data_IF_784849671168
#
_entry.id   IF_784849671168
#
_cell.length_a   1.000
_cell.length_b   1.000
_cell.length_c   1.000
_cell.angle_alpha   90.00
_cell.angle_beta   90.00
_cell.angle_gamma   90.00
#
_symmetry.space_group_name_H-M   'P 1'
#
loop_
_entity.id
_entity.type
_entity.pdbx_description
1 polymer ?
#
# COMPACT_ATOMS: atom_id res chain seq x y z
N UNK A 1 -69.73 -20.40 -57.37
CA UNK A 1 -69.47 -20.02 -56.05
C UNK A 1 -68.62 -20.85 -55.02
N UNK A 2 -67.79 -20.35 -55.15
CA UNK A 2 -65.82 -20.97 -54.42
C UNK A 2 -65.42 -19.91 -53.86
N UNK A 3 -65.65 -19.60 -52.69
CA UNK A 3 -64.53 -18.37 -52.60
C UNK A 3 -63.49 -18.75 -52.05
N UNK A 4 -62.50 -17.42 -52.87
CA UNK A 4 -61.00 -17.77 -52.25
C UNK A 4 -60.67 -17.25 -50.96
N UNK A 5 -60.25 -18.64 -50.41
CA UNK A 5 -59.31 -17.64 -49.08
C UNK A 5 -57.53 -17.26 -49.98
N UNK A 6 -57.87 -15.72 -49.43
CA UNK A 6 -56.17 -15.66 -49.84
C UNK A 6 -55.58 -15.17 -47.95
N UNK A 7 -54.38 -15.69 -47.57
CA UNK A 7 -54.24 -15.36 -46.30
C UNK A 7 -53.21 -14.43 -46.40
N UNK A 8 -52.65 -13.24 -45.35
CA UNK A 8 -52.07 -12.08 -45.19
C UNK A 8 -50.96 -12.55 -44.36
N UNK A 9 -49.91 -12.49 -44.88
CA UNK A 9 -48.49 -12.67 -44.24
C UNK A 9 -48.51 -11.35 -43.05
N UNK A 10 -47.84 -12.21 -41.94
CA UNK A 10 -47.47 -11.33 -41.05
C UNK A 10 -45.89 -11.61 -40.93
N UNK A 11 -44.89 -10.66 -41.25
CA UNK A 11 -43.53 -10.21 -41.11
C UNK A 11 -43.21 -10.29 -39.49
N UNK A 12 -42.77 -11.42 -38.84
CA UNK A 12 -41.90 -11.29 -37.55
C UNK A 12 -40.64 -10.96 -37.53
N UNK A 13 -40.52 -10.03 -37.45
CA UNK A 13 -39.14 -8.94 -37.12
C UNK A 13 -38.56 -9.41 -36.00
N UNK A 14 -37.48 -10.21 -36.32
CA UNK A 14 -36.70 -10.38 -35.54
C UNK A 14 -35.41 -9.09 -35.01
N UNK A 15 -35.33 -8.76 -33.76
CA UNK A 15 -34.68 -7.55 -33.04
C UNK A 15 -34.65 -7.80 -31.58
N UNK A 16 -33.85 -8.90 -31.07
CA UNK A 16 -33.22 -9.12 -30.07
C UNK A 16 -31.75 -9.45 -29.70
N UNK A 17 -30.91 -8.87 -30.54
CA UNK A 17 -29.13 -8.65 -30.49
C UNK A 17 -29.30 -7.71 -29.61
N UNK A 18 -28.55 -7.88 -28.38
CA UNK A 18 -27.58 -6.10 -27.54
C UNK A 18 -28.44 -5.98 -26.23
N UNK A 19 -27.85 -7.60 -25.21
CA UNK A 19 -28.37 -7.14 -23.53
C UNK A 19 -26.90 -7.78 -23.35
N UNK A 20 -26.13 -8.41 -23.23
CA UNK A 20 -25.23 -8.80 -22.23
C UNK A 20 -23.98 -8.55 -22.54
N UNK A 21 -23.11 -7.74 -22.79
CA UNK A 21 -22.18 -6.85 -22.89
C UNK A 21 -21.70 -5.54 -21.67
N UNK A 22 -22.40 -5.10 -20.69
CA UNK A 22 -22.53 -4.49 -20.28
C UNK A 22 -21.80 -4.83 -18.71
N UNK A 23 -21.78 -5.66 -17.97
CA UNK A 23 -21.45 -5.89 -16.40
C UNK A 23 -20.15 -6.64 -16.45
N UNK A 24 -18.69 -6.92 -17.07
CA UNK A 24 -18.06 -7.15 -16.73
C UNK A 24 -16.52 -6.17 -16.76
N UNK A 25 -16.97 -5.35 -16.43
CA UNK A 25 -15.86 -3.79 -16.39
C UNK A 25 -15.88 -3.14 -14.73
N UNK A 26 -16.18 -3.75 -13.89
CA UNK A 26 -16.57 -3.37 -12.65
C UNK A 26 -15.21 -3.96 -11.66
N UNK A 27 -14.59 -4.74 -11.19
CA UNK A 27 -13.38 -5.43 -11.03
C UNK A 27 -12.22 -5.57 -10.86
N UNK A 28 -11.38 -4.93 -11.84
CA UNK A 28 -9.88 -4.62 -11.69
C UNK A 28 -9.62 -3.13 -11.25
N UNK A 29 -9.51 -2.55 -10.42
CA UNK A 29 -8.83 -2.09 -9.69
C UNK A 29 -7.66 -2.79 -8.75
N UNK A 30 -7.23 -3.70 -9.74
CA UNK A 30 -5.14 -4.48 -9.04
C UNK A 30 -5.10 -3.13 -8.43
N UNK A 31 -4.53 -2.52 -7.69
CA UNK A 31 -4.00 -2.26 -6.72
C UNK A 31 -2.60 -2.41 -7.19
N UNK A 32 -2.30 -1.85 -8.08
CA UNK A 32 -0.63 -2.36 -8.58
C UNK A 32 0.16 -2.11 -6.75
N UNK A 33 0.53 -3.00 -6.17
CA UNK A 33 1.77 -3.71 -5.35
C UNK A 33 3.08 -2.54 -5.84
N UNK A 34 3.53 -1.33 -5.65
CA UNK A 34 3.97 -0.56 -6.05
C UNK A 34 5.22 -1.46 -5.28
N UNK A 35 6.03 -2.32 -6.11
CA UNK A 35 7.76 -2.49 -5.63
C UNK A 35 8.58 -1.72 -5.63
N UNK A 36 9.62 -2.07 -4.17
CA UNK A 36 10.28 -0.80 -3.75
C UNK A 36 9.94 0.43 -3.57
N UNK A 37 9.55 1.32 -2.77
CA UNK A 37 9.34 2.99 -2.87
C UNK A 37 10.58 3.53 -1.94
N UNK A 38 10.72 4.68 -2.36
CA UNK A 38 12.11 5.50 -1.78
C UNK A 38 10.89 6.71 -1.38
N UNK A 39 11.44 7.16 0.08
CA UNK A 39 10.88 7.90 0.33
C UNK A 39 11.58 8.77 1.71
N UNK A 40 11.87 9.97 1.50
CA UNK A 40 12.46 10.99 2.34
C UNK A 40 11.99 11.27 4.02
N UNK A 41 12.37 11.25 4.46
CA UNK A 41 12.51 11.42 6.24
C UNK A 41 12.59 12.98 6.19
N UNK A 42 12.41 14.06 7.05
CA UNK A 42 12.75 15.34 6.70
C UNK A 42 11.81 15.96 8.16
N UNK A 43 12.83 16.64 8.88
CA UNK A 43 12.34 17.39 10.44
C UNK A 43 12.59 19.06 10.39
N UNK A 44 11.97 19.87 10.99
CA UNK A 44 12.26 20.90 11.14
C UNK A 44 13.55 21.61 11.49
N UNK A 45 14.25 20.38 12.65
CA UNK A 45 15.69 20.47 13.28
C UNK A 45 16.53 20.11 12.65
N UNK A 46 16.50 19.75 11.37
CA UNK A 46 17.67 20.05 10.00
C UNK A 46 17.74 18.16 9.85
N UNK A 47 16.77 17.49 10.27
CA UNK A 47 16.65 15.73 10.27
C UNK A 47 16.58 15.54 9.28
N UNK A 48 17.16 14.83 7.85
CA UNK A 48 16.70 14.59 6.81
C UNK A 48 17.68 13.11 6.70
N UNK A 49 16.44 12.14 5.81
CA UNK A 49 17.31 10.75 4.99
C UNK A 49 16.27 10.06 4.26
N UNK A 50 17.18 9.61 3.55
CA UNK A 50 16.48 9.08 1.94
C UNK A 50 16.68 7.74 2.05
N UNK A 51 15.02 6.71 2.33
CA UNK A 51 14.68 5.53 2.48
C UNK A 51 14.23 4.51 1.87
N UNK A 52 14.96 3.55 0.88
CA UNK A 52 14.47 2.49 0.61
C UNK A 52 13.49 1.47 1.21
N UNK A 53 12.22 1.87 0.46
CA UNK A 53 11.18 0.45 1.53
C UNK A 53 10.85 -0.85 0.67
N UNK A 54 10.44 -1.64 2.13
CA UNK A 54 10.02 -2.56 1.43
C UNK A 54 11.29 -3.93 0.27
N UNK A 55 10.40 -4.38 -0.77
CA UNK A 55 11.69 -5.25 -1.51
C UNK A 55 10.95 -4.59 -2.97
N UNK A 56 11.92 -5.20 -3.73
CA UNK A 56 11.99 -4.25 -5.22
C UNK A 56 11.58 -5.84 -6.23
N UNK A 57 10.97 -5.46 -7.14
CA UNK A 57 10.46 -7.35 -8.06
C UNK A 57 11.20 -8.48 -7.80
N UNK A 58 12.64 -8.23 -7.39
CA UNK A 58 13.13 -9.27 -7.30
C UNK A 58 13.53 -10.45 -5.98
N UNK A 59 13.30 -9.48 -4.89
CA UNK A 59 13.49 -9.60 -3.38
C UNK A 59 12.19 -9.51 -3.01
N UNK A 60 11.23 -9.29 -3.22
CA UNK A 60 9.89 -8.70 -2.46
C UNK A 60 9.08 -9.83 -2.04
N UNK A 61 9.29 -11.32 -1.71
CA UNK A 61 9.10 -12.50 -1.16
C UNK A 61 9.83 -12.61 -0.12
N UNK A 62 10.96 -11.97 -0.12
CA UNK A 62 12.44 -12.39 1.10
C UNK A 62 12.61 -10.91 1.89
N UNK A 63 12.25 -10.31 1.29
CA UNK A 63 12.64 -8.58 1.93
C UNK A 63 11.46 -7.30 1.89
N UNK A 64 11.16 -7.24 2.90
CA UNK A 64 10.09 -6.37 3.29
C UNK A 64 10.60 -5.25 4.36
N UNK A 65 11.47 -4.28 4.04
CA UNK A 65 12.33 -3.14 4.71
C UNK A 65 11.36 -2.29 5.45
N UNK A 66 11.49 -2.08 6.08
CA UNK A 66 10.51 -1.03 7.30
C UNK A 66 11.39 -0.03 7.99
N UNK A 67 10.69 1.41 8.53
CA UNK A 67 11.86 2.24 9.09
C UNK A 67 11.40 1.84 10.60
N UNK A 68 12.42 1.73 11.20
CA UNK A 68 12.32 1.69 12.92
C UNK A 68 13.26 3.10 13.69
N UNK A 69 13.36 3.58 14.79
CA UNK A 69 13.51 4.25 15.30
C UNK A 69 14.84 3.87 15.91
N UNK A 70 16.21 4.28 15.77
CA UNK A 70 17.44 3.43 16.89
C UNK A 70 17.46 4.54 17.87
N UNK A 71 16.84 4.52 19.00
CA UNK A 71 17.36 5.68 19.94
C UNK A 71 18.85 5.12 20.31
N UNK A 72 19.28 4.41 20.50
CA UNK A 72 21.01 4.45 20.55
C UNK A 72 21.92 5.94 19.10
N UNK A 73 21.62 5.51 18.28
CA UNK A 73 21.91 6.48 16.94
C UNK A 73 21.47 7.50 16.91
N UNK A 74 20.19 7.55 17.30
CA UNK A 74 19.90 8.98 17.12
C UNK A 74 19.27 9.00 15.63
N UNK A 75 18.61 7.97 14.89
CA UNK A 75 18.45 7.51 13.30
C UNK A 75 17.73 6.52 13.20
N UNK A 76 17.34 6.98 11.76
CA UNK A 76 16.22 6.01 11.66
C UNK A 76 16.68 4.65 11.05
N UNK A 77 16.94 3.31 11.33
CA UNK A 77 17.10 2.26 10.55
C UNK A 77 16.18 1.67 9.96
N UNK A 78 16.95 0.70 8.57
CA UNK A 78 15.61 -0.16 8.17
C UNK A 78 15.88 -1.51 8.88
N UNK A 79 14.59 -2.21 8.81
CA UNK A 79 14.79 -3.65 9.27
C UNK A 79 13.76 -4.20 8.11
N UNK A 80 14.42 -5.67 8.28
CA UNK A 80 13.53 -6.85 7.27
C UNK A 80 12.36 -7.27 8.35
N UNK A 81 11.21 -6.50 8.03
CA UNK A 81 9.86 -6.84 9.12
C UNK A 81 9.56 -8.84 8.73
N UNK A 82 10.27 -8.88 7.93
CA UNK A 82 10.34 -10.89 7.61
C UNK A 82 11.27 -11.50 8.48
N UNK A 83 12.15 -11.31 8.86
CA UNK A 83 12.74 -11.71 9.50
C UNK A 83 12.44 -11.69 11.19
N UNK A 84 11.88 -10.22 11.65
CA UNK A 84 11.37 -9.73 12.72
C UNK A 84 10.37 -9.20 12.97
N UNK A 85 9.19 -10.41 12.66
CA UNK A 85 7.53 -10.06 12.38
C UNK A 85 6.90 -8.71 13.25
N UNK A 86 6.70 -7.62 13.62
CA UNK A 86 6.19 -6.92 14.95
C UNK A 86 4.73 -7.87 15.13
N UNK A 87 5.06 -8.40 16.11
CA UNK A 87 3.64 -9.04 17.00
C UNK A 87 4.27 -9.23 18.40
N UNK A 88 2.77 -9.54 18.65
CA UNK A 88 3.33 -9.91 19.88
C UNK A 88 3.97 -10.77 20.65
N UNK A 89 4.57 -11.72 20.07
CA UNK A 89 5.10 -13.13 20.44
C UNK A 89 6.51 -12.99 20.00
N UNK A 90 6.88 -11.87 19.25
CA UNK A 90 8.30 -11.52 18.74
C UNK A 90 8.50 -9.72 17.95
N UNK A 91 8.99 -9.83 19.92
CA UNK A 91 9.68 -8.81 19.11
C UNK A 91 10.63 -8.11 17.90
N UNK A 92 10.23 -6.78 17.65
CA UNK A 92 11.40 -6.19 16.74
C UNK A 92 12.95 -6.18 16.63
N UNK A 93 13.75 -6.15 15.87
CA UNK A 93 15.18 -6.07 16.41
C UNK A 93 15.85 -5.77 17.43
N UNK A 94 16.12 -5.96 18.32
CA UNK A 94 16.75 -5.58 19.50
C UNK A 94 17.05 -4.07 19.34
N UNK A 95 16.97 -3.13 20.04
CA UNK A 95 16.97 -1.72 20.41
C UNK A 95 16.66 -0.78 18.84
N UNK A 96 16.05 -1.39 17.99
CA UNK A 96 15.05 -0.63 17.37
C UNK A 96 13.40 -0.71 17.52
N UNK A 97 12.76 0.36 17.40
CA UNK A 97 11.19 0.78 17.18
C UNK A 97 10.77 0.86 16.23
N UNK A 98 9.64 -0.32 15.85
CA UNK A 98 9.25 0.03 14.40
C UNK A 98 8.23 1.31 14.44
N UNK A 99 8.50 2.11 12.90
CA UNK A 99 7.45 3.16 12.92
C UNK A 99 6.07 2.74 12.80
N UNK A 100 5.99 1.55 12.89
CA UNK A 100 4.33 0.79 12.56
C UNK A 100 3.74 0.76 14.00
N UNK A 101 4.43 0.94 15.05
CA UNK A 101 4.17 0.89 16.23
C UNK A 101 3.47 1.83 17.13
N UNK A 102 2.41 1.69 17.59
CA UNK A 102 1.33 2.80 18.35
C UNK A 102 2.15 3.47 18.99
N UNK A 103 3.12 3.19 19.67
CA UNK A 103 4.25 4.29 19.93
C UNK A 103 4.53 5.25 19.30
N UNK A 104 4.84 5.16 18.09
CA UNK A 104 5.72 5.74 16.98
C UNK A 104 4.40 6.58 15.99
N UNK A 105 3.22 5.73 16.28
CA UNK A 105 2.26 6.47 14.81
C UNK A 105 2.56 7.74 15.23
N UNK A 106 1.70 8.50 14.06
CA UNK A 106 0.59 9.93 14.27
C UNK A 106 -0.49 9.44 15.00
N UNK A 107 -0.47 10.29 16.07
CA UNK A 107 -2.16 10.14 16.16
C UNK A 107 -2.78 10.67 15.45
N UNK A 108 -2.95 11.06 14.30
CA UNK A 108 -3.88 11.49 13.69
C UNK A 108 -3.09 11.13 12.01
N UNK A 109 -3.00 9.76 11.38
CA UNK A 109 -2.27 9.53 10.12
C UNK A 109 -3.21 10.36 9.30
N UNK A 110 -2.30 11.21 8.32
CA UNK A 110 -2.61 11.58 7.13
C UNK A 110 -2.76 11.15 6.06
N UNK A 111 -2.59 11.03 5.14
CA UNK A 111 -2.18 10.33 3.48
C UNK A 111 -0.83 9.32 3.18
N UNK A 112 -1.34 8.06 3.21
CA UNK A 112 -0.44 7.03 2.81
C UNK A 112 0.48 7.64 2.29
N UNK A 113 2.05 7.83 2.57
CA UNK A 113 2.79 7.94 1.49
C UNK A 113 3.62 6.38 0.95
N UNK A 114 3.44 5.56 1.72
CA UNK A 114 4.16 4.02 1.19
C UNK A 114 3.10 2.60 2.39
N UNK A 115 3.04 1.49 1.70
CA UNK A 115 2.00 0.75 2.52
C UNK A 115 2.90 -0.44 1.44
N UNK A 116 2.29 -1.84 2.36
CA UNK A 116 2.48 -3.06 1.86
C UNK A 116 1.66 -4.13 2.08
N UNK A 117 0.89 -4.82 1.31
CA UNK A 117 0.39 -5.80 2.26
C UNK A 117 0.96 -7.06 2.36
N UNK A 118 1.39 -7.65 3.20
CA UNK A 118 1.65 -8.55 3.99
C UNK A 118 0.70 -9.68 3.90
N UNK A 119 0.72 -10.57 3.11
CA UNK A 119 -0.27 -11.71 2.92
C UNK A 119 0.00 -12.76 3.78
N UNK A 120 1.56 -13.37 4.04
CA UNK A 120 1.58 -14.46 5.41
C UNK A 120 1.80 -13.82 6.05
N UNK A 121 1.34 -12.76 6.63
CA UNK A 121 1.24 -12.16 7.85
C UNK A 121 -0.34 -11.85 8.12
N UNK A 122 -0.84 -11.63 6.89
CA UNK A 122 -2.43 -11.13 7.68
C UNK A 122 -2.07 -9.48 7.81
N UNK A 123 -1.82 -8.76 7.09
CA UNK A 123 -1.45 -7.35 8.24
C UNK A 123 -0.75 -6.76 7.13
N UNK A 124 -1.17 -5.33 6.85
CA UNK A 124 -0.63 -3.94 6.18
C UNK A 124 -0.04 -2.87 6.91
N UNK A 125 1.49 -3.02 6.15
CA UNK A 125 2.35 -1.95 7.18
C UNK A 125 1.78 -0.61 6.34
N UNK A 126 1.67 0.21 6.96
CA UNK A 126 1.62 1.41 6.14
C UNK A 126 1.98 2.81 7.30
N UNK A 127 2.98 3.71 5.77
CA UNK A 127 3.59 4.83 6.68
C UNK A 127 3.05 6.11 6.17
N UNK A 128 2.74 6.59 7.14
CA UNK A 128 1.47 8.49 6.63
C UNK A 128 2.80 9.49 6.30
N UNK A 129 1.89 10.25 5.90
CA UNK A 129 2.76 11.44 5.53
C UNK A 129 3.73 12.21 6.75
N UNK A 130 3.02 12.40 8.00
CA UNK A 130 3.61 12.89 9.19
C UNK A 130 3.09 12.38 10.39
N UNK A 131 3.53 13.81 11.42
CA UNK A 131 3.42 13.71 13.02
C UNK A 131 4.53 12.77 13.55
N UNK A 132 5.52 11.18 13.17
CA UNK A 132 6.07 11.22 14.05
C UNK A 132 7.44 11.63 14.95
N UNK A 133 8.04 10.51 15.94
CA UNK A 133 8.90 11.17 16.71
C UNK A 133 10.05 11.43 15.68
N UNK A 134 11.10 12.80 15.55
CA UNK A 134 11.78 12.43 15.00
C UNK A 134 13.14 12.11 15.94
N UNK A 135 14.07 11.28 15.37
CA UNK A 135 15.45 10.59 16.19
C UNK A 135 15.97 11.52 16.93
N UNK A 136 16.34 12.54 16.32
CA UNK A 136 17.36 13.77 16.82
C UNK A 136 16.59 15.13 17.41
N UNK A 137 15.51 14.94 17.31
CA UNK A 137 14.94 16.01 18.55
C UNK A 137 13.56 15.44 19.12
N UNK A 138 12.97 14.45 19.25
CA UNK A 138 12.62 13.96 19.86
C UNK A 138 10.84 14.09 19.55
N UNK A 139 11.02 14.87 19.05
CA UNK A 139 9.30 15.49 18.58
C UNK A 139 8.51 15.00 17.36
N UNK A 140 7.17 15.30 17.96
CA UNK A 140 5.87 14.57 16.45
C UNK A 140 6.35 15.55 15.34
N UNK A 141 7.75 15.92 14.94
CA UNK A 141 7.36 16.58 13.72
C UNK A 141 8.03 16.12 12.45
N UNK A 142 8.64 15.03 12.49
CA UNK A 142 9.10 14.33 11.60
C UNK A 142 8.23 14.37 10.34
N UNK A 143 8.11 14.05 9.30
CA UNK A 143 7.71 14.00 8.21
C UNK A 143 7.78 12.68 7.00
N UNK A 144 7.31 11.80 6.29
CA UNK A 144 7.62 11.20 5.34
C UNK A 144 7.55 11.95 3.68
N UNK A 145 7.79 11.60 3.03
CA UNK A 145 7.21 11.82 1.56
C UNK A 145 7.83 11.14 0.28
N UNK A 146 6.99 10.15 -0.52
CA UNK A 146 7.35 9.65 -1.55
C UNK A 146 8.46 10.49 -2.59
N UNK A 147 9.35 10.03 -2.18
CA UNK A 147 10.09 10.46 -3.96
C UNK A 147 10.62 10.29 -4.64
N UNK A 148 10.48 8.45 -4.45
CA UNK A 148 10.40 7.79 -5.73
C UNK A 148 10.31 6.55 -5.72
N UNK A 149 11.09 5.31 -6.98
CA UNK A 149 10.49 4.03 -6.63
C UNK A 149 12.11 3.51 -7.09
N UNK A 150 12.29 2.22 -6.50
CA UNK A 150 13.62 1.25 -6.47
C UNK A 150 13.06 -0.20 -7.01
N UNK A 151 14.00 -0.21 -7.94
CA UNK A 151 13.64 -2.64 -8.15
C UNK A 151 14.71 -2.66 -8.89
#
# INVERSE_FOLDING_TARGET
>A
MVTAKCSPRSLAFRATACLFLGVVLLCFNATIGHAGTIVSASCPCGYSKTLPLFGGRRNFKTACMFPALDKAKHDIALYNVFEYPDTENSPGPPGLISYASPNLMPEHPSEAVAFWRIQSLGKTLTLYQGGYVCPRCEKRTMTFRTVGFWD
#
